data_IF_205135525505
#
_entry.id   IF_205135525505
#
_cell.length_a   1.000
_cell.length_b   1.000
_cell.length_c   1.000
_cell.angle_alpha   90.00
_cell.angle_beta   90.00
_cell.angle_gamma   90.00
#
_symmetry.space_group_name_H-M   'P 1'
#
loop_
_entity.id
_entity.type
_entity.pdbx_description
1 polymer ?
#
# COMPACT_ATOMS: atom_id res chain seq x y z
N UNK A 1 21.80 8.42 6.96
CA UNK A 1 20.98 7.81 6.10
C UNK A 1 20.51 6.55 6.69
N UNK A 2 20.21 5.64 7.20
CA UNK A 2 19.40 4.64 7.52
C UNK A 2 18.83 5.35 9.26
N UNK A 3 19.56 6.62 9.99
CA UNK A 3 17.88 7.44 10.55
C UNK A 3 17.19 8.07 9.73
N UNK A 4 17.75 8.60 9.24
CA UNK A 4 17.20 9.24 7.99
C UNK A 4 15.59 8.35 7.86
N UNK A 5 15.75 7.73 6.74
CA UNK A 5 15.04 6.27 6.10
C UNK A 5 14.29 6.05 7.11
N UNK A 6 14.26 5.85 8.71
CA UNK A 6 13.26 5.47 9.59
C UNK A 6 12.83 6.39 9.73
N UNK A 7 13.17 7.44 10.15
CA UNK A 7 12.03 8.93 10.05
C UNK A 7 11.45 9.12 9.26
N UNK A 8 11.29 9.07 8.30
CA UNK A 8 10.83 9.10 6.95
C UNK A 8 9.66 7.98 7.14
N UNK A 9 9.89 6.70 7.50
CA UNK A 9 8.58 5.63 7.31
C UNK A 9 7.67 6.26 8.89
N UNK A 10 8.58 6.15 10.03
CA UNK A 10 7.60 6.36 11.07
C UNK A 10 6.60 7.98 10.97
N UNK A 11 7.12 8.70 9.65
CA UNK A 11 6.77 10.05 9.88
C UNK A 11 5.18 9.83 8.63
N UNK A 12 5.31 8.56 7.88
CA UNK A 12 4.23 8.41 7.30
C UNK A 12 3.59 7.25 7.65
N UNK A 13 3.42 6.89 9.13
CA UNK A 13 2.79 5.95 9.69
C UNK A 13 3.09 5.09 10.28
N UNK A 14 4.45 4.77 9.90
CA UNK A 14 5.07 3.12 10.50
C UNK A 14 5.72 3.08 12.03
N UNK A 15 5.34 2.02 12.53
CA UNK A 15 6.02 1.53 13.87
C UNK A 15 7.50 1.81 13.83
N UNK A 16 8.19 2.35 15.01
CA UNK A 16 9.70 1.89 14.92
C UNK A 16 10.01 0.52 14.18
N UNK A 17 9.06 -0.55 14.80
CA UNK A 17 9.63 -1.78 14.69
C UNK A 17 9.57 -2.37 13.16
N UNK A 18 8.65 -1.71 12.37
CA UNK A 18 8.30 -1.88 11.64
C UNK A 18 9.14 -1.68 10.15
N UNK A 19 9.57 0.04 10.39
CA UNK A 19 10.06 0.64 10.38
C UNK A 19 11.80 -0.04 9.73
N UNK A 20 12.47 -0.62 11.03
CA UNK A 20 13.58 -1.00 11.43
C UNK A 20 13.65 -2.46 10.01
N UNK A 21 12.84 -2.80 10.33
CA UNK A 21 12.27 -4.30 9.77
C UNK A 21 12.31 -4.12 8.25
N UNK A 22 11.76 -3.17 7.62
CA UNK A 22 11.90 -2.49 6.27
C UNK A 22 13.29 -2.04 5.78
N UNK A 23 14.18 -1.29 6.70
CA UNK A 23 15.17 -1.00 6.54
C UNK A 23 16.44 -2.21 6.25
N UNK A 24 16.03 -3.27 7.08
CA UNK A 24 16.82 -4.69 6.51
C UNK A 24 16.84 -5.18 5.27
N UNK A 25 15.48 -4.81 4.53
CA UNK A 25 15.47 -4.93 3.38
C UNK A 25 15.52 -3.90 2.17
N UNK A 26 17.21 -3.84 1.82
CA UNK A 26 17.29 -2.96 1.04
C UNK A 26 16.00 -2.57 -0.81
N UNK A 27 16.09 -3.59 -0.81
CA UNK A 27 14.96 -3.51 -2.17
C UNK A 27 13.95 -2.16 -1.61
N UNK A 28 13.17 -3.03 -0.87
CA UNK A 28 11.70 -2.63 -0.44
C UNK A 28 12.31 -1.20 0.36
N UNK A 29 12.70 -0.75 1.23
CA UNK A 29 13.40 0.19 1.53
C UNK A 29 14.25 1.75 0.90
N UNK A 30 14.21 1.18 -0.42
CA UNK A 30 14.65 1.93 -1.65
C UNK A 30 13.09 2.31 -2.78
N UNK A 31 12.73 0.50 -2.69
CA UNK A 31 11.22 1.36 -3.25
C UNK A 31 10.36 1.81 -2.56
N UNK A 32 9.98 2.01 -1.02
CA UNK A 32 9.24 2.95 -0.14
C UNK A 32 9.78 4.24 -0.02
N UNK A 33 11.27 4.17 -0.04
CA UNK A 33 11.45 5.71 -0.22
C UNK A 33 11.35 6.78 -1.53
N UNK A 34 11.47 5.99 -2.61
CA UNK A 34 10.92 6.43 -3.65
C UNK A 34 9.80 6.71 -3.49
N UNK A 35 8.70 6.00 -3.30
CA UNK A 35 7.36 6.06 -3.45
C UNK A 35 6.83 7.33 -2.16
N UNK A 36 7.38 7.24 -1.66
CA UNK A 36 7.29 8.50 -0.25
C UNK A 36 7.88 9.84 -0.89
N UNK A 37 9.04 9.60 -1.49
CA UNK A 37 9.38 11.30 -1.83
C UNK A 37 8.63 11.97 -2.95
N UNK A 38 8.12 10.58 -4.06
CA UNK A 38 7.01 10.86 -5.26
C UNK A 38 6.16 11.14 -4.68
N UNK A 39 5.32 10.64 -3.88
CA UNK A 39 4.07 11.46 -2.84
C UNK A 39 3.92 12.68 -2.58
N UNK A 40 5.67 13.40 -1.70
CA UNK A 40 5.47 14.31 -1.60
C UNK A 40 5.44 15.07 -2.17
N UNK A 41 5.79 15.20 -3.71
CA UNK A 41 6.32 15.84 -4.60
C UNK A 41 4.95 16.35 -5.22
N UNK A 42 3.40 15.45 -5.19
CA UNK A 42 2.30 15.93 -5.43
C UNK A 42 1.28 16.25 -4.30
N UNK A 43 2.07 16.09 -3.15
CA UNK A 43 1.59 16.67 -2.30
C UNK A 43 1.70 18.33 -1.95
N UNK A 44 2.86 18.81 -2.82
CA UNK A 44 2.77 20.09 -2.35
C UNK A 44 3.94 20.36 -1.17
N UNK A 45 4.60 19.57 -0.24
CA UNK A 45 5.10 19.99 0.62
C UNK A 45 4.04 19.56 2.07
N UNK A 46 2.93 19.49 1.64
CA UNK A 46 2.20 18.72 2.83
C UNK A 46 2.77 17.76 3.51
N UNK A 47 2.38 17.28 4.85
CA UNK A 47 2.41 16.15 5.43
C UNK A 47 1.42 15.12 5.13
N UNK A 48 1.87 13.83 4.47
CA UNK A 48 1.39 12.61 4.19
C UNK A 48 0.93 11.94 5.29
N UNK A 49 -0.52 11.71 5.03
CA UNK A 49 -1.67 11.42 6.21
C UNK A 49 -0.77 9.81 6.21
N UNK A 50 -1.09 9.58 7.59
CA UNK A 50 -0.61 8.49 7.87
C UNK A 50 -1.67 6.72 7.41
N UNK A 51 -2.51 7.35 6.99
CA UNK A 51 -3.55 6.67 6.43
C UNK A 51 -3.14 5.95 4.76
N UNK A 52 -2.83 7.16 4.23
CA UNK A 52 -1.94 7.41 2.48
C UNK A 52 -0.23 6.70 2.75
N UNK A 53 0.00 6.89 3.79
CA UNK A 53 1.23 6.37 4.11
C UNK A 53 1.40 4.68 4.33
N UNK A 54 0.46 4.61 5.20
CA UNK A 54 0.00 2.89 5.20
C UNK A 54 0.14 2.16 3.30
N UNK A 55 -0.99 3.36 3.01
CA UNK A 55 -1.37 2.47 1.55
C UNK A 55 0.20 2.62 0.73
N UNK A 56 1.02 3.55 0.86
CA UNK A 56 2.54 3.70 0.28
C UNK A 56 2.88 2.79 0.56
N UNK A 57 3.31 2.22 1.90
CA UNK A 57 3.82 0.81 2.03
C UNK A 57 3.46 -0.38 1.36
N UNK A 58 2.01 -0.68 1.29
CA UNK A 58 1.29 -1.92 0.75
C UNK A 58 2.05 -1.39 -1.12
N UNK A 59 1.60 -0.20 -1.25
CA UNK A 59 2.14 -0.55 -2.75
C UNK A 59 3.55 -1.18 -2.89
N UNK A 60 4.41 -0.21 -2.08
CA UNK A 60 6.37 -0.21 -2.10
C UNK A 60 6.43 -2.27 -2.31
N UNK A 61 5.84 -2.73 -1.19
CA UNK A 61 5.92 -4.08 -1.34
C UNK A 61 4.96 -4.98 -1.87
N UNK A 62 4.06 -4.88 -2.76
CA UNK A 62 3.42 -5.48 -3.64
C UNK A 62 3.38 -4.93 -4.79
N UNK A 63 3.95 -3.88 -5.26
CA UNK A 63 4.42 -3.42 -6.51
C UNK A 63 5.18 -4.58 -7.37
N UNK A 64 4.30 -4.98 -8.68
CA UNK A 64 4.78 -6.00 -9.84
C UNK A 64 5.78 -4.96 -10.48
N UNK A 65 6.65 -5.91 -11.14
CA UNK A 65 7.57 -4.75 -12.47
C UNK A 65 6.88 -4.72 -13.51
N UNK A 66 5.64 -5.13 -13.80
CA UNK A 66 4.71 -5.00 -15.36
C UNK A 66 4.36 -4.00 -15.12
N UNK A 67 3.90 -3.27 -13.56
CA UNK A 67 2.77 -2.14 -13.88
C UNK A 67 4.19 -0.70 -13.42
N UNK A 68 4.96 -0.86 -12.76
CA UNK A 68 6.61 -0.14 -12.19
C UNK A 68 6.40 1.79 -13.05
N UNK A 69 5.90 1.07 -14.44
CA UNK A 69 5.87 2.65 -15.25
C UNK A 69 4.53 3.22 -14.94
N UNK A 70 3.06 2.60 -14.53
CA UNK A 70 1.98 3.20 -13.69
C UNK A 70 1.84 4.04 -12.13
N UNK A 71 3.52 3.66 -11.54
CA UNK A 71 3.40 3.54 -10.04
C UNK A 71 3.78 5.07 -9.72
N UNK A 72 3.46 6.47 -10.51
CA UNK A 72 3.84 7.27 -9.99
C UNK A 72 2.19 7.99 -10.52
N UNK A 73 1.34 7.56 -11.16
CA UNK A 73 0.42 7.67 -11.39
C UNK A 73 -0.89 7.00 -10.07
N UNK A 74 -0.41 6.29 -9.70
CA UNK A 74 -1.10 5.29 -8.43
C UNK A 74 -0.57 6.39 -7.39
N UNK A 75 0.50 6.66 -7.43
CA UNK A 75 0.92 7.48 -5.81
C UNK A 75 0.03 9.18 -6.25
N UNK A 76 0.40 9.75 -7.58
CA UNK A 76 -0.47 10.73 -7.41
C UNK A 76 -1.87 10.82 -7.09
N UNK A 77 -2.51 9.40 -7.64
CA UNK A 77 -3.96 9.16 -6.72
C UNK A 77 -4.28 9.02 -4.90
N UNK A 78 -3.08 8.49 -4.70
CA UNK A 78 -3.03 8.35 -3.46
C UNK A 78 -2.84 10.35 -2.98
N UNK A 79 -2.17 10.12 -2.74
CA UNK A 79 -1.91 11.66 -2.57
C UNK A 79 -2.83 12.97 -2.63
N UNK A 80 -3.53 12.99 -3.67
CA UNK A 80 -4.83 13.49 -4.40
C UNK A 80 -6.23 12.84 -3.34
N UNK A 81 -6.22 11.91 -2.31
CA UNK A 81 -6.82 11.56 -1.58
C UNK A 81 -8.40 10.55 -2.54
N UNK A 82 -7.75 10.45 -3.73
CA UNK A 82 -8.61 9.18 -4.34
C UNK A 82 -8.47 7.58 -4.34
N UNK A 83 -7.24 7.53 -3.58
CA UNK A 83 -7.36 5.95 -2.82
C UNK A 83 -7.12 6.32 -1.28
N UNK A 84 -8.46 5.71 -0.69
CA UNK A 84 -8.28 5.96 0.69
C UNK A 84 -8.21 4.22 1.45
N UNK A 85 -8.71 3.67 0.66
CA UNK A 85 -8.22 1.96 1.25
C UNK A 85 -7.71 0.94 0.44
N UNK A 86 -7.33 -0.10 1.16
CA UNK A 86 -6.15 -1.23 0.47
C UNK A 86 -6.86 -2.13 -0.69
N UNK A 87 -8.04 -1.96 -0.58
CA UNK A 87 -9.22 -2.87 -1.78
C UNK A 87 -9.14 -1.99 -3.20
N UNK A 88 -9.00 -0.72 -2.82
CA UNK A 88 -9.16 0.21 -4.12
C UNK A 88 -7.55 0.70 -4.54
N UNK A 89 -6.52 0.30 -3.45
CA UNK A 89 -5.05 0.09 -4.12
C UNK A 89 -4.46 -1.01 -4.58
N UNK A 90 -5.33 -1.89 -4.20
CA UNK A 90 -5.04 -3.41 -4.87
C UNK A 90 -6.11 -3.56 -6.30
N UNK A 91 -7.33 -2.78 -6.64
CA UNK A 91 -7.81 -2.56 -7.67
C UNK A 91 -7.34 -1.84 -8.76
N UNK A 92 -6.70 -0.86 -8.35
CA UNK A 92 -5.76 0.14 -9.53
C UNK A 92 -4.51 -0.86 -9.51
N UNK A 93 -3.80 -1.64 -8.92
CA UNK A 93 -2.74 -2.70 -9.66
C UNK A 93 -3.24 -3.35 -10.21
N UNK A 94 -4.26 -4.40 -9.87
CA UNK A 94 -5.07 -4.94 -10.82
C UNK A 94 -5.37 -4.50 -12.12
N UNK A 95 -6.11 -3.03 -12.23
CA UNK A 95 -6.16 -2.70 -13.75
C UNK A 95 -5.66 -2.45 -14.16
N UNK A 96 -4.13 -2.21 -13.95
CA UNK A 96 -2.78 -1.79 -14.78
C UNK A 96 -2.44 -3.46 -15.26
N UNK A 97 -2.11 -4.68 -14.48
CA UNK A 97 -2.08 -5.57 -14.66
C UNK A 97 -2.99 -5.99 -16.01
N UNK A 98 -4.09 -5.84 -15.73
CA UNK A 98 -5.12 -6.26 -16.89
C UNK A 98 -5.03 -5.45 -18.16
N UNK A 99 -4.63 -4.24 -18.01
CA UNK A 99 -4.65 -3.20 -18.80
C UNK A 99 -3.58 -2.32 -19.01
N UNK A 100 -2.56 -3.28 -20.03
CA UNK A 100 -1.08 -3.01 -20.02
C UNK A 100 -0.69 -2.31 -21.52
N UNK A 101 -1.99 -0.53 -21.33
CA UNK A 101 -1.89 0.24 -22.25
C UNK A 101 -1.79 1.13 -21.82
N UNK A 102 0.06 2.16 -22.62
CA UNK A 102 0.36 3.13 -21.73
C UNK A 102 -0.82 4.37 -21.68
N UNK A 103 -1.87 4.72 -22.43
CA UNK A 103 -2.62 5.75 -22.02
C UNK A 103 -3.72 4.87 -20.53
N UNK A 104 -3.83 6.02 -19.71
CA UNK A 104 -4.35 5.19 -18.70
C UNK A 104 -6.18 6.06 -18.79
N UNK A 105 -6.70 5.13 -18.70
CA UNK A 105 -8.04 5.71 -19.33
C UNK A 105 -8.75 6.54 -17.93
N UNK A 106 -8.76 7.56 -17.29
CA UNK A 106 -8.97 8.31 -16.01
C UNK A 106 -10.37 7.54 -15.91
N UNK A 107 -11.01 7.78 -16.76
CA UNK A 107 -12.60 7.10 -16.25
C UNK A 107 -12.72 5.59 -15.76
N UNK A 108 -12.22 4.91 -16.70
CA UNK A 108 -12.35 3.25 -16.31
C UNK A 108 -11.72 2.95 -15.37
N UNK A 109 -10.61 3.86 -15.02
CA UNK A 109 -9.71 3.44 -14.04
C UNK A 109 -10.33 3.81 -12.35
N UNK A 110 -10.84 4.91 -12.72
CA UNK A 110 -11.83 5.50 -11.37
C UNK A 110 -12.81 4.42 -11.06
N UNK A 111 -13.80 4.31 -12.15
CA UNK A 111 -14.88 3.08 -12.51
C UNK A 111 -14.52 1.83 -11.43
N UNK A 112 -13.46 1.15 -12.11
CA UNK A 112 -12.89 0.49 -11.80
C UNK A 112 -12.22 0.03 -10.34
N UNK A 113 -11.33 1.13 -9.74
CA UNK A 113 -10.96 1.72 -8.48
C UNK A 113 -12.11 2.20 -7.42
N UNK A 114 -13.26 2.16 -8.10
CA UNK A 114 -14.96 2.34 -7.02
C UNK A 114 -14.50 3.68 -6.29
N UNK A 115 -13.50 4.87 -7.33
CA UNK A 115 -13.65 5.93 -6.87
C UNK A 115 -15.00 6.83 -7.10
N UNK A 116 -15.59 7.40 -6.84
CA UNK A 116 -17.04 8.19 -6.70
C UNK A 116 -17.74 7.38 -6.71
N UNK A 117 -18.14 6.67 -6.37
CA UNK A 117 -19.63 5.85 -6.10
C UNK A 117 -19.29 5.68 -5.03
N UNK A 118 -20.53 6.78 -4.44
CA UNK A 118 -21.18 6.90 -3.34
C UNK A 118 -22.06 5.50 -3.38
N UNK A 119 -21.69 4.91 -2.45
CA UNK A 119 -22.32 3.33 -2.14
C UNK A 119 -23.08 3.74 -0.65
N UNK A 120 -24.18 4.17 -1.97
CA UNK A 120 -25.41 4.27 -1.06
C UNK A 120 -25.55 3.19 -0.63
N UNK A 121 -26.50 2.72 1.18
CA UNK A 121 -26.43 1.77 1.62
C UNK A 121 -26.71 0.61 1.43
N UNK A 122 -27.78 0.49 0.16
CA UNK A 122 -28.49 -0.52 -0.58
C UNK A 122 -27.75 -1.59 -1.25
N UNK A 123 -26.80 -1.84 -1.01
CA UNK A 123 -26.06 -3.10 -2.14
C UNK A 123 -24.84 -3.78 -0.61
N UNK A 124 -25.09 -3.60 0.25
CA UNK A 124 -24.62 -4.49 1.47
C UNK A 124 -25.39 -5.66 2.08
N UNK A 125 -25.96 -6.42 1.12
CA UNK A 125 -27.31 -7.17 1.42
C UNK A 125 -27.18 -8.73 0.86
N UNK A 126 -25.73 -9.05 0.66
CA UNK A 126 -25.57 -10.69 -0.54
C UNK A 126 -23.78 -10.68 0.05
N UNK A 127 -23.89 -10.25 1.21
CA UNK A 127 -22.39 -10.96 1.50
C UNK A 127 -22.51 -11.88 3.30
N UNK A 128 -23.70 -12.46 3.30
CA UNK A 128 -23.78 -13.28 4.60
C UNK A 128 -24.45 -14.69 4.46
N UNK A 129 -23.02 -15.39 3.62
CA UNK A 129 -23.54 -16.67 4.00
C UNK A 129 -22.10 -17.45 3.25
N UNK A 130 -21.51 -17.58 3.84
CA UNK A 130 -20.65 -18.88 3.99
C UNK A 130 -19.88 -18.77 5.59
N UNK A 131 -20.28 -19.54 6.72
CA UNK A 131 -19.40 -20.06 7.41
C UNK A 131 -18.70 -21.10 6.84
N UNK A 132 -17.56 -21.58 7.06
CA UNK A 132 -16.48 -22.63 6.47
C UNK A 132 -14.87 -22.37 6.55
N UNK A 133 -14.70 -22.95 7.56
CA UNK A 133 -13.17 -23.67 7.99
C UNK A 133 -12.03 -22.77 8.13
N UNK A 134 -11.83 -21.73 9.27
CA UNK A 134 -10.81 -22.63 10.41
C UNK A 134 -10.04 -24.35 9.93
N UNK A 135 -9.23 -23.79 9.39
CA UNK A 135 -7.33 -25.30 9.09
C UNK A 135 -6.33 -24.01 9.54
N UNK A 136 -6.17 -23.77 10.73
CA UNK A 136 -4.18 -23.84 11.27
C UNK A 136 -4.21 -25.20 11.84
N UNK A 137 -3.19 -25.49 10.96
CA UNK A 137 -1.87 -25.57 11.56
C UNK A 137 -0.57 -25.65 10.78
N UNK A 138 0.29 -24.49 11.20
CA UNK A 138 1.61 -25.05 11.71
C UNK A 138 1.93 -23.99 12.28
N UNK A 139 3.27 -24.59 13.29
CA UNK A 139 4.13 -24.13 14.22
C UNK A 139 5.23 -22.97 13.52
N UNK A 140 6.08 -22.19 14.00
CA UNK A 140 6.87 -22.37 14.75
C UNK A 140 7.53 -20.96 15.35
N UNK A 141 7.06 -20.35 16.12
CA UNK A 141 7.64 -18.90 17.07
C UNK A 141 8.78 -19.58 17.57
N UNK A 142 9.59 -19.11 16.75
CA UNK A 142 11.32 -19.19 17.88
C UNK A 142 11.84 -18.09 18.18
N UNK A 143 10.91 -17.48 19.52
CA UNK A 143 11.91 -16.71 20.46
C UNK A 143 13.63 -16.61 21.09
N UNK A 144 14.70 -16.51 20.37
CA UNK A 144 15.55 -16.76 21.19
C UNK A 144 15.53 -16.05 22.63
N UNK A 145 15.54 -16.75 23.28
CA UNK A 145 16.21 -16.78 25.03
C UNK A 145 17.81 -16.92 25.09
N UNK A 146 18.73 -15.84 24.72
CA UNK A 146 20.17 -15.88 25.53
C UNK A 146 19.81 -16.06 27.33
N UNK A 147 20.92 -16.31 27.60
CA UNK A 147 21.07 -17.09 29.17
C UNK A 147 21.72 -18.32 29.46
N UNK A 148 23.77 -18.46 29.41
CA UNK A 148 24.16 -18.14 30.53
C UNK A 148 24.09 -19.60 31.68
N UNK A 149 24.87 -20.41 31.15
CA UNK A 149 26.04 -21.44 32.36
C UNK A 149 26.71 -22.01 31.56
#
# INVERSE_FOLDING_TARGET
MANELLQLFIGIGLSEQKAKETLKNQNVSENLKQVINEANKFTGGKPIDKNVGTLLYHLATRLKSQIIHHRPYIIQCLAKGKLTSEAQLTAAMQYFLSNPVDKVDVSAFEAACGIGIIVTPEQVEQAVSTPGQILIPDMLCHEPKVGII
#
